data_IF_839614020336
#
_entry.id   IF_839614020336
#
_cell.length_a   1.000
_cell.length_b   1.000
_cell.length_c   1.000
_cell.angle_alpha   90.00
_cell.angle_beta   90.00
_cell.angle_gamma   90.00
#
_symmetry.space_group_name_H-M   'P 1'
#
loop_
_entity.id
_entity.type
_entity.pdbx_description
1 polymer ?
#
# COMPACT_ATOMS: atom_id res chain seq x y z
N UNK A 1 -36.18 -0.06 -89.73
CA UNK A 1 -37.73 -1.11 -90.20
C UNK A 1 -37.32 -1.92 -88.11
N UNK A 2 -38.98 -1.63 -87.70
CA UNK A 2 -39.42 -2.52 -87.27
C UNK A 2 -39.17 -2.00 -85.47
N UNK A 3 -39.70 -0.89 -84.70
CA UNK A 3 -40.14 -0.38 -83.30
C UNK A 3 -40.44 -2.30 -82.42
N UNK A 4 -40.02 -2.22 -81.70
CA UNK A 4 -40.87 -2.55 -80.07
C UNK A 4 -40.60 -2.20 -79.01
N UNK A 5 -42.16 -2.07 -78.63
CA UNK A 5 -42.51 -1.10 -77.68
C UNK A 5 -42.66 -2.31 -76.50
N UNK A 6 -41.78 -1.98 -75.38
CA UNK A 6 -41.75 -2.94 -74.20
C UNK A 6 -42.22 -2.41 -73.52
N UNK A 7 -43.45 -2.89 -72.59
CA UNK A 7 -44.25 -2.41 -71.46
C UNK A 7 -43.70 -2.39 -69.88
N UNK A 8 -43.97 -0.89 -69.42
CA UNK A 8 -43.52 -1.11 -68.00
C UNK A 8 -44.16 -1.49 -67.36
N UNK A 9 -44.06 -2.74 -66.61
CA UNK A 9 -44.58 -3.35 -65.50
C UNK A 9 -44.99 -2.54 -63.99
N UNK A 10 -45.27 -1.47 -63.43
CA UNK A 10 -45.29 -0.83 -62.29
C UNK A 10 -45.84 -1.51 -61.34
N UNK A 11 -45.10 -2.48 -60.71
CA UNK A 11 -45.55 -3.75 -59.27
C UNK A 11 -45.22 -2.59 -58.36
N UNK A 12 -46.33 -2.09 -57.51
CA UNK A 12 -46.61 -1.44 -56.37
C UNK A 12 -45.63 -2.86 -55.16
N UNK A 13 -44.91 -2.32 -54.72
CA UNK A 13 -44.54 -3.06 -53.33
C UNK A 13 -45.20 -1.94 -52.20
N UNK A 14 -46.40 -2.50 -51.66
CA UNK A 14 -46.67 -2.38 -50.63
C UNK A 14 -45.28 -2.37 -49.68
N UNK A 15 -45.40 -1.06 -49.03
CA UNK A 15 -44.50 -1.03 -47.91
C UNK A 15 -45.10 -1.69 -46.72
N UNK A 16 -44.62 -3.06 -45.61
CA UNK A 16 -45.32 -3.12 -43.86
C UNK A 16 -44.03 -2.27 -43.68
N UNK A 17 -44.15 -1.60 -43.26
CA UNK A 17 -43.30 -1.08 -42.04
C UNK A 17 -43.53 -1.58 -40.43
N UNK A 18 -42.92 -2.05 -40.11
CA UNK A 18 -42.16 -1.68 -38.63
C UNK A 18 -43.33 -2.06 -37.63
N UNK A 19 -42.87 -3.20 -37.74
CA UNK A 19 -43.45 -4.69 -36.34
C UNK A 19 -42.38 -4.69 -35.41
N UNK A 20 -41.17 -4.46 -36.10
CA UNK A 20 -40.23 -5.48 -35.33
C UNK A 20 -39.43 -4.57 -34.78
N UNK A 21 -39.43 -2.85 -35.16
CA UNK A 21 -38.84 -2.30 -33.94
C UNK A 21 -39.17 -1.90 -32.66
N UNK A 22 -40.56 -2.28 -32.78
CA UNK A 22 -41.12 -2.34 -31.14
C UNK A 22 -41.11 -3.42 -30.44
N UNK A 23 -41.08 -4.82 -31.29
CA UNK A 23 -40.79 -5.83 -30.07
C UNK A 23 -39.53 -6.39 -29.99
N UNK A 24 -38.55 -5.54 -30.64
CA UNK A 24 -37.20 -5.19 -30.17
C UNK A 24 -36.86 -4.73 -28.87
N UNK A 25 -37.24 -3.12 -29.01
CA UNK A 25 -37.20 -2.31 -27.68
C UNK A 25 -37.78 -2.90 -26.83
N UNK A 26 -39.47 -3.54 -26.75
CA UNK A 26 -39.87 -3.88 -25.66
C UNK A 26 -39.33 -5.25 -24.61
N UNK A 27 -38.52 -6.05 -25.76
CA UNK A 27 -37.74 -6.75 -25.14
C UNK A 27 -36.59 -6.31 -24.53
N UNK A 28 -35.89 -5.12 -25.00
CA UNK A 28 -34.66 -4.70 -24.52
C UNK A 28 -34.91 -3.94 -23.00
N UNK A 29 -36.15 -3.74 -22.82
CA UNK A 29 -36.61 -2.62 -21.38
C UNK A 29 -37.31 -3.50 -20.69
N UNK A 30 -37.73 -4.83 -20.92
CA UNK A 30 -38.46 -5.66 -20.07
C UNK A 30 -37.19 -6.11 -18.67
N UNK A 31 -38.10 -5.92 -17.30
CA UNK A 31 -37.66 -5.80 -16.32
C UNK A 31 -36.34 -7.05 -16.03
N UNK A 32 -36.96 -8.06 -16.10
CA UNK A 32 -36.14 -9.47 -16.47
C UNK A 32 -34.67 -9.27 -17.41
N UNK A 33 -34.98 -8.74 -18.31
CA UNK A 33 -34.21 -8.33 -19.28
C UNK A 33 -32.94 -7.06 -18.89
N UNK A 34 -33.07 -6.00 -17.96
CA UNK A 34 -32.30 -5.27 -17.74
C UNK A 34 -31.74 -5.87 -16.42
N UNK A 35 -32.36 -6.63 -15.53
CA UNK A 35 -31.57 -7.56 -14.19
C UNK A 35 -30.34 -8.39 -14.67
N UNK A 36 -31.40 -9.52 -15.79
CA UNK A 36 -30.21 -10.21 -16.63
C UNK A 36 -28.84 -9.42 -16.95
N UNK A 37 -29.22 -8.57 -17.79
CA UNK A 37 -28.10 -7.52 -18.38
C UNK A 37 -27.45 -7.14 -17.43
N UNK A 38 -27.64 -6.44 -16.47
CA UNK A 38 -26.85 -5.44 -15.40
C UNK A 38 -26.10 -7.16 -14.17
N UNK A 39 -26.41 -7.93 -14.28
CA UNK A 39 -25.77 -9.20 -13.54
C UNK A 39 -24.85 -10.09 -14.10
N UNK A 40 -24.93 -9.73 -16.02
CA UNK A 40 -23.82 -10.80 -16.59
C UNK A 40 -22.86 -9.07 -16.85
N UNK A 41 -23.11 -8.05 -16.46
CA UNK A 41 -22.19 -6.86 -16.76
C UNK A 41 -21.45 -6.83 -15.53
N UNK A 42 -22.35 -6.82 -14.16
CA UNK A 42 -21.41 -7.17 -12.85
C UNK A 42 -20.80 -8.51 -12.25
N UNK A 43 -21.05 -9.33 -13.16
CA UNK A 43 -20.36 -10.73 -13.00
C UNK A 43 -18.79 -10.19 -13.64
N UNK A 44 -18.89 -9.95 -15.38
CA UNK A 44 -17.91 -9.90 -16.00
C UNK A 44 -16.61 -8.44 -15.68
N UNK A 45 -17.10 -8.00 -14.01
CA UNK A 45 -16.31 -6.35 -13.71
C UNK A 45 -16.74 -5.18 -14.77
N UNK A 46 -17.77 -5.31 -15.21
CA UNK A 46 -17.84 -3.99 -16.36
C UNK A 46 -18.60 -3.10 -15.65
N UNK A 47 -18.10 -2.70 -14.52
CA UNK A 47 -19.53 -1.92 -13.49
C UNK A 47 -19.98 -0.88 -13.90
N UNK A 48 -19.28 0.08 -14.90
CA UNK A 48 -19.46 1.03 -15.38
C UNK A 48 -20.90 1.04 -16.44
N UNK A 49 -20.81 -0.40 -17.21
CA UNK A 49 -21.69 -0.64 -18.08
C UNK A 49 -23.24 -1.14 -16.70
N UNK A 50 -22.69 -1.76 -16.32
CA UNK A 50 -24.09 -2.42 -14.97
C UNK A 50 -24.78 -1.63 -14.50
N UNK A 51 -24.13 -0.27 -14.22
CA UNK A 51 -25.00 0.95 -13.63
C UNK A 51 -26.48 0.81 -14.16
N UNK A 52 -26.18 1.39 -15.66
CA UNK A 52 -27.44 1.82 -16.71
C UNK A 52 -28.95 0.98 -16.27
N UNK A 53 -28.12 -0.20 -16.03
CA UNK A 53 -29.47 -1.09 -16.48
C UNK A 53 -30.13 -2.25 -15.20
N UNK A 54 -29.17 -1.55 -14.04
CA UNK A 54 -29.17 -1.99 -12.97
C UNK A 54 -30.48 -0.94 -12.58
N UNK A 55 -30.47 0.65 -12.34
CA UNK A 55 -30.77 1.59 -11.75
C UNK A 55 -32.30 1.30 -13.16
N UNK A 56 -31.86 0.72 -14.57
CA UNK A 56 -33.29 1.05 -14.77
C UNK A 56 -34.29 0.23 -14.67
N UNK A 57 -33.78 -0.94 -14.04
CA UNK A 57 -34.09 -2.54 -13.13
C UNK A 57 -35.28 -1.74 -12.53
N UNK A 58 -34.08 -1.26 -11.29
CA UNK A 58 -34.78 -0.83 -9.72
C UNK A 58 -35.77 0.24 -9.83
N UNK A 59 -36.08 0.74 -11.27
CA UNK A 59 -37.18 1.99 -11.22
C UNK A 59 -38.25 1.53 -11.31
N UNK A 60 -38.38 -0.17 -12.03
CA UNK A 60 -39.61 -0.51 -12.20
C UNK A 60 -40.40 -1.24 -10.88
N UNK A 61 -39.72 -1.48 -9.52
CA UNK A 61 -40.05 -1.19 -8.37
C UNK A 61 -40.44 -2.99 -8.81
N UNK A 62 -39.16 -3.58 -8.63
CA UNK A 62 -39.18 -5.31 -8.65
C UNK A 62 -39.84 -5.93 -7.79
N UNK A 63 -39.89 -7.22 -7.58
CA UNK A 63 -39.95 -8.53 -6.14
C UNK A 63 -38.65 -7.40 -5.08
N UNK A 64 -39.15 -7.70 -4.14
CA UNK A 64 -38.34 -7.77 -3.11
C UNK A 64 -36.63 -8.03 -2.76
N UNK A 65 -36.39 -9.35 -3.27
CA UNK A 65 -35.52 -9.99 -3.31
C UNK A 65 -34.49 -9.51 -4.59
N UNK A 66 -35.22 -9.62 -5.47
CA UNK A 66 -34.49 -8.63 -6.95
C UNK A 66 -34.34 -7.62 -6.57
N UNK A 67 -34.67 -6.46 -6.04
CA UNK A 67 -34.55 -5.23 -5.56
C UNK A 67 -33.35 -5.45 -4.72
N UNK A 68 -33.76 -5.81 -3.79
CA UNK A 68 -31.79 -6.22 -2.94
C UNK A 68 -30.73 -6.82 -3.73
N UNK A 69 -30.64 -7.82 -4.47
CA UNK A 69 -29.60 -8.49 -5.68
C UNK A 69 -29.37 -7.09 -6.21
N UNK A 70 -30.13 -6.20 -6.70
CA UNK A 70 -29.55 -5.26 -7.86
C UNK A 70 -29.02 -4.10 -7.16
N UNK A 71 -29.69 -3.46 -5.60
CA UNK A 71 -29.04 -2.95 -4.99
C UNK A 71 -27.78 -2.68 -4.30
N UNK A 72 -27.63 -4.10 -4.44
CA UNK A 72 -26.46 -4.94 -3.95
C UNK A 72 -25.00 -4.08 -5.32
N UNK A 73 -25.48 -4.97 -6.27
CA UNK A 73 -24.52 -5.09 -7.57
C UNK A 73 -24.24 -3.13 -7.54
N UNK A 74 -25.46 -2.53 -7.04
CA UNK A 74 -25.08 -1.03 -7.32
C UNK A 74 -24.31 -0.44 -6.87
N UNK A 75 -24.16 -1.09 -5.26
CA UNK A 75 -23.21 -0.22 -3.98
C UNK A 75 -22.05 -0.67 -4.32
N UNK A 76 -21.89 -1.91 -4.72
CA UNK A 76 -20.68 -2.35 -5.07
C UNK A 76 -19.49 -1.98 -6.44
N UNK A 77 -21.12 -1.87 -7.12
CA UNK A 77 -20.08 -0.70 -8.62
C UNK A 77 -19.50 0.11 -8.09
N UNK A 78 -20.30 1.02 -7.40
CA UNK A 78 -20.03 2.03 -7.04
C UNK A 78 -18.98 2.20 -5.65
N UNK A 79 -18.80 1.17 -5.01
CA UNK A 79 -17.06 1.06 -4.42
C UNK A 79 -16.05 0.58 -5.67
N UNK A 80 -16.15 -0.18 -6.65
CA UNK A 80 -15.30 -0.68 -7.57
C UNK A 80 -14.66 0.55 -8.21
N UNK A 81 -15.68 1.20 -8.64
CA UNK A 81 -15.38 2.47 -9.45
C UNK A 81 -15.22 3.42 -8.93
N UNK A 82 -14.42 3.69 -7.52
CA UNK A 82 -14.69 4.51 -6.36
C UNK A 82 -15.22 6.00 -6.38
N UNK A 83 -16.33 5.84 -6.49
CA UNK A 83 -17.49 6.59 -6.58
C UNK A 83 -17.05 7.43 -5.04
N UNK A 84 -17.46 8.74 -5.08
CA UNK A 84 -17.43 8.98 -3.66
C UNK A 84 -18.08 9.56 -2.80
N UNK A 85 -19.56 8.83 -2.61
CA UNK A 85 -20.35 8.68 -1.82
C UNK A 85 -20.78 6.96 -2.01
N UNK A 86 -19.30 6.33 -2.24
CA UNK A 86 -19.41 4.85 -1.98
C UNK A 86 -19.63 4.20 -0.40
N UNK A 87 -19.04 5.01 0.47
CA UNK A 87 -19.49 4.76 2.18
C UNK A 87 -20.87 5.02 2.16
N UNK A 88 -21.42 6.11 2.44
CA UNK A 88 -22.78 6.41 2.07
C UNK A 88 -23.73 5.22 2.03
N UNK A 89 -23.73 5.48 0.31
CA UNK A 89 -23.96 4.17 -0.08
C UNK A 89 -24.44 2.42 0.42
N UNK A 90 -23.04 2.26 0.93
CA UNK A 90 -22.71 1.16 1.51
C UNK A 90 -23.70 0.94 3.04
N UNK A 91 -23.46 2.55 3.03
CA UNK A 91 -24.04 1.78 5.17
C UNK A 91 -25.51 2.33 4.62
N UNK A 92 -26.01 2.99 3.90
CA UNK A 92 -27.62 3.11 3.23
C UNK A 92 -27.96 1.73 3.18
N UNK A 93 -27.35 0.36 2.56
CA UNK A 93 -27.73 -0.44 2.15
C UNK A 93 -27.78 -0.88 3.29
N UNK A 94 -26.81 -1.53 4.24
CA UNK A 94 -27.09 -2.14 5.84
C UNK A 94 -28.11 -1.66 6.21
N UNK A 95 -28.54 -0.09 6.60
CA UNK A 95 -29.73 0.54 7.23
C UNK A 95 -31.15 -0.48 6.51
N UNK A 96 -30.98 -0.11 5.48
CA UNK A 96 -32.19 -0.60 4.53
C UNK A 96 -32.52 -2.47 4.65
N UNK A 97 -31.26 -3.25 4.54
CA UNK A 97 -31.18 -4.50 4.21
C UNK A 97 -30.57 -5.14 5.52
N UNK A 98 -30.98 -5.01 6.66
CA UNK A 98 -30.18 -5.32 8.00
C UNK A 98 -29.48 -6.67 7.88
N UNK A 99 -30.52 -7.80 7.36
CA UNK A 99 -30.59 -9.00 7.21
C UNK A 99 -30.02 -9.48 6.04
N UNK A 100 -29.34 -9.01 5.15
CA UNK A 100 -28.56 -8.97 3.68
C UNK A 100 -28.03 -10.29 3.93
N UNK A 101 -27.98 -11.22 3.11
CA UNK A 101 -27.21 -11.88 2.60
C UNK A 101 -25.61 -12.13 2.17
N UNK A 102 -25.64 -10.76 1.84
CA UNK A 102 -24.38 -9.69 0.71
C UNK A 102 -23.43 -8.95 2.57
N UNK A 103 -23.92 -8.82 3.86
CA UNK A 103 -23.66 -8.36 4.73
C UNK A 103 -22.42 -8.44 4.95
N UNK A 104 -21.71 -9.59 4.89
CA UNK A 104 -20.11 -10.03 4.98
C UNK A 104 -19.23 -9.16 3.83
N UNK A 105 -19.58 -9.54 3.14
CA UNK A 105 -19.14 -8.27 2.23
C UNK A 105 -18.92 -7.20 1.83
N UNK A 106 -20.45 -6.72 2.34
CA UNK A 106 -20.39 -4.87 2.12
C UNK A 106 -19.71 -4.29 3.58
N UNK A 107 -19.37 -5.18 4.55
CA UNK A 107 -18.58 -4.91 6.07
C UNK A 107 -17.12 -5.23 5.45
N UNK A 108 -16.74 -6.01 4.55
CA UNK A 108 -15.22 -6.07 3.96
C UNK A 108 -14.87 -4.73 3.07
N UNK A 109 -16.20 -4.42 2.47
CA UNK A 109 -15.76 -3.08 1.31
C UNK A 109 -15.77 -1.69 2.04
N UNK A 110 -16.58 -1.63 3.11
CA UNK A 110 -16.45 -0.41 4.30
C UNK A 110 -15.14 -0.33 4.99
N UNK A 111 -14.66 -1.70 5.52
CA UNK A 111 -13.39 -1.82 6.34
C UNK A 111 -12.07 -1.44 4.92
N UNK A 112 -12.44 -1.39 3.92
CA UNK A 112 -11.39 -1.00 2.99
C UNK A 112 -11.61 0.14 2.28
N UNK A 113 -13.17 0.64 1.96
CA UNK A 113 -12.92 2.61 2.25
C UNK A 113 -12.22 2.98 3.44
N UNK A 114 -12.85 2.57 4.50
CA UNK A 114 -11.94 3.42 6.15
C UNK A 114 -10.10 3.33 5.85
N UNK A 115 -9.85 2.15 5.48
CA UNK A 115 -8.52 1.58 5.33
C UNK A 115 -7.56 2.59 4.23
N UNK A 116 -8.49 2.99 3.13
CA UNK A 116 -7.71 3.90 1.84
C UNK A 116 -7.74 5.19 2.59
N UNK A 117 -9.46 5.91 4.02
CA UNK A 117 -8.97 7.25 4.31
C UNK A 117 -8.57 7.04 5.36
N UNK A 118 -7.46 6.51 5.41
CA UNK A 118 -6.52 6.09 6.86
C UNK A 118 -7.04 5.75 8.07
N UNK A 119 -8.28 5.22 8.10
CA UNK A 119 -9.17 5.45 9.50
C UNK A 119 -8.95 4.19 10.16
N UNK A 120 -7.74 3.66 10.35
CA UNK A 120 -7.80 2.24 10.48
C UNK A 120 -8.24 1.65 12.16
N UNK A 121 -8.80 2.60 12.87
CA UNK A 121 -9.39 2.01 13.90
C UNK A 121 -10.56 1.47 13.05
N UNK A 122 -12.05 2.30 12.92
CA UNK A 122 -12.88 2.05 12.09
C UNK A 122 -12.82 1.05 11.48
N UNK A 123 -11.65 0.73 10.62
CA UNK A 123 -11.32 -0.41 9.44
C UNK A 123 -11.40 -1.62 10.29
N UNK A 124 -10.58 -1.94 11.22
CA UNK A 124 -10.61 -3.08 12.29
C UNK A 124 -11.98 -3.76 12.82
N UNK A 125 -12.42 -2.43 13.14
CA UNK A 125 -14.18 -3.38 13.70
C UNK A 125 -14.53 -3.63 13.03
N UNK A 126 -14.59 -3.19 11.48
CA UNK A 126 -15.42 -4.03 10.53
C UNK A 126 -14.91 -5.04 9.95
N UNK A 127 -13.17 -5.01 9.44
CA UNK A 127 -12.61 -5.98 9.34
C UNK A 127 -12.97 -7.54 10.50
N UNK A 128 -12.68 -7.04 11.87
CA UNK A 128 -13.04 -8.30 12.55
C UNK A 128 -14.24 -8.13 13.00
N UNK A 129 -15.59 -7.81 12.19
CA UNK A 129 -16.88 -8.32 11.71
C UNK A 129 -17.00 -9.20 10.68
N UNK A 130 -15.96 -9.19 9.68
CA UNK A 130 -16.05 -9.64 8.34
C UNK A 130 -15.41 -11.60 8.63
N UNK A 131 -15.87 -12.19 7.74
CA UNK A 131 -15.46 -13.72 7.73
C UNK A 131 -14.69 -13.59 6.61
N UNK A 132 -13.27 -13.41 6.36
CA UNK A 132 -12.68 -13.38 5.49
C UNK A 132 -12.43 -14.86 4.78
N UNK A 133 -12.42 -15.80 5.40
CA UNK A 133 -12.67 -17.03 4.99
C UNK A 133 -13.70 -17.39 3.59
N UNK A 134 -15.23 -16.40 4.16
CA UNK A 134 -16.04 -16.47 2.73
C UNK A 134 -15.71 -15.15 1.84
N UNK A 135 -14.73 -15.21 1.90
CA UNK A 135 -14.51 -14.24 0.38
C UNK A 135 -13.68 -15.12 -0.39
N UNK A 136 -13.64 -14.60 -1.59
CA UNK A 136 -13.08 -15.11 -2.86
C UNK A 136 -11.53 -15.11 -2.54
N UNK A 137 -10.88 -15.68 -3.06
CA UNK A 137 -9.21 -16.19 -2.70
C UNK A 137 -8.61 -14.49 -2.74
N UNK A 138 -8.68 -13.80 -4.35
CA UNK A 138 -7.98 -12.46 -4.39
C UNK A 138 -8.28 -11.48 -3.60
N UNK A 139 -9.77 -11.28 -3.21
CA UNK A 139 -10.62 -10.39 -2.45
C UNK A 139 -10.36 -10.91 -0.91
N UNK A 140 -9.95 -11.89 -0.26
CA UNK A 140 -9.08 -12.01 0.86
C UNK A 140 -8.20 -12.29 0.76
N UNK A 141 -7.00 -12.03 0.47
CA UNK A 141 -5.54 -11.63 0.15
C UNK A 141 -5.71 -10.32 0.42
N UNK A 142 -6.30 -9.73 -0.22
CA UNK A 142 -6.36 -8.04 -0.45
C UNK A 142 -6.67 -7.84 1.45
N UNK A 143 -7.87 -7.94 1.69
CA UNK A 143 -8.31 -7.53 2.70
C UNK A 143 -7.48 -8.28 4.04
N UNK A 144 -7.17 -9.12 4.01
CA UNK A 144 -5.71 -10.06 4.61
C UNK A 144 -4.59 -9.14 4.80
N UNK A 145 -4.62 -8.67 3.92
CA UNK A 145 -3.57 -6.99 4.08
C UNK A 145 -3.80 -6.18 4.64
N UNK A 146 -4.74 -5.51 4.03
CA UNK A 146 -5.38 -4.27 4.57
C UNK A 146 -5.66 -4.50 6.40
N UNK A 147 -6.09 -5.59 6.55
CA UNK A 147 -6.42 -6.34 8.11
C UNK A 147 -4.76 -5.88 8.69
N UNK A 148 -3.59 -6.94 8.59
CA UNK A 148 -2.56 -6.57 8.69
C UNK A 148 -2.04 -5.45 8.86
N UNK A 149 -2.40 -4.36 7.88
CA UNK A 149 -1.70 -3.25 7.95
C UNK A 149 -2.69 -2.55 8.92
N UNK A 150 -3.58 -2.86 9.15
CA UNK A 150 -4.23 -1.78 10.00
C UNK A 150 -3.70 -2.25 11.57
N UNK A 151 -3.68 -3.34 11.96
CA UNK A 151 -2.95 -3.64 13.11
C UNK A 151 -1.23 -3.27 13.25
N UNK A 152 -0.64 -2.83 12.01
CA UNK A 152 0.58 -2.28 12.41
C UNK A 152 0.21 -0.60 12.41
N UNK A 153 -0.65 -0.25 11.74
CA UNK A 153 -0.78 1.20 12.30
C UNK A 153 -1.54 2.08 12.89
N UNK A 154 -1.86 0.67 14.13
CA UNK A 154 -2.51 0.70 15.64
C UNK A 154 -1.63 0.59 16.69
N UNK A 155 -0.55 0.18 16.61
CA UNK A 155 0.88 -0.37 17.05
C UNK A 155 0.15 -1.56 17.83
N UNK A 156 -0.34 -2.21 17.20
CA UNK A 156 -0.70 -3.76 17.35
C UNK A 156 0.25 -4.81 16.93
N UNK A 157 1.38 -4.58 17.11
CA UNK A 157 2.54 -5.28 16.27
C UNK A 157 2.53 -6.86 16.37
N UNK A 158 2.10 -7.77 17.52
CA UNK A 158 1.76 -8.93 17.46
C UNK A 158 0.50 -9.90 16.04
N UNK A 159 -0.63 -8.48 16.47
CA UNK A 159 -1.25 -9.31 15.41
C UNK A 159 -0.96 -9.20 13.93
N UNK A 160 -0.39 -7.60 13.93
CA UNK A 160 -0.04 -7.70 12.12
C UNK A 160 1.08 -8.75 11.94
N UNK A 161 1.80 -9.06 12.80
CA UNK A 161 2.94 -9.91 12.59
C UNK A 161 2.18 -11.30 12.36
N UNK A 162 1.30 -12.02 12.73
CA UNK A 162 0.36 -13.10 12.91
C UNK A 162 -0.42 -12.80 10.96
N UNK A 163 -0.40 -11.87 10.86
CA UNK A 163 -1.92 -11.99 9.45
C UNK A 163 -0.83 -11.72 8.69
N UNK A 164 0.55 -11.20 8.95
CA UNK A 164 1.39 -11.18 7.27
C UNK A 164 1.62 -12.22 7.26
N UNK A 165 2.18 -12.76 8.28
CA UNK A 165 3.17 -14.54 7.99
C UNK A 165 1.88 -15.31 7.61
N UNK A 166 0.61 -15.46 8.02
CA UNK A 166 -0.78 -15.86 7.30
C UNK A 166 -0.62 -15.94 6.07
N UNK A 167 -0.48 -14.29 5.90
CA UNK A 167 -0.32 -13.92 4.35
C UNK A 167 0.51 -14.11 3.06
N UNK A 168 1.90 -14.13 4.05
CA UNK A 168 3.14 -14.57 3.33
C UNK A 168 3.28 -15.95 3.19
N UNK A 169 2.61 -16.90 3.63
CA UNK A 169 2.32 -18.37 3.28
C UNK A 169 1.62 -18.91 1.92
N UNK A 170 0.35 -17.91 2.26
CA UNK A 170 -0.93 -18.46 1.03
C UNK A 170 -0.51 -17.72 -0.26
N UNK A 171 0.20 -16.07 -0.22
CA UNK A 171 -0.19 -15.42 -1.17
C UNK A 171 1.36 -15.18 -1.84
N UNK A 172 1.30 -15.38 -2.91
CA UNK A 172 2.74 -14.70 -3.82
C UNK A 172 2.66 -13.53 -3.97
N UNK A 173 1.83 -12.86 -3.95
CA UNK A 173 1.23 -11.21 -4.60
C UNK A 173 1.85 -10.75 -3.53
N UNK A 174 1.55 -11.12 -2.23
CA UNK A 174 1.95 -10.27 -1.33
C UNK A 174 2.88 -10.80 -0.26
N UNK A 175 3.87 -11.50 -0.78
CA UNK A 175 4.97 -12.57 -0.50
C UNK A 175 5.95 -11.48 0.25
N UNK A 176 6.41 -10.49 -0.77
CA UNK A 176 7.62 -9.53 -0.42
C UNK A 176 6.90 -8.67 0.40
N UNK A 177 5.98 -7.94 0.04
CA UNK A 177 5.29 -6.45 0.83
C UNK A 177 5.42 -7.68 2.61
N UNK A 178 4.82 -8.32 2.99
CA UNK A 178 5.08 -9.15 4.10
C UNK A 178 6.16 -9.02 4.88
N UNK A 179 6.91 -9.85 3.95
CA UNK A 179 8.75 -10.01 4.82
C UNK A 179 8.77 -9.03 4.85
N UNK A 180 8.88 -7.23 4.45
CA UNK A 180 9.17 -6.24 4.89
C UNK A 180 8.67 -5.64 5.53
N UNK A 181 7.39 -6.08 6.05
CA UNK A 181 6.84 -5.67 6.93
C UNK A 181 7.02 -6.66 8.28
N UNK A 182 7.26 -7.66 7.86
CA UNK A 182 7.74 -8.81 9.25
C UNK A 182 9.05 -8.49 10.04
N UNK A 183 10.12 -8.36 8.34
CA UNK A 183 11.48 -7.63 8.83
C UNK A 183 11.29 -6.26 10.04
N UNK A 184 10.38 -5.27 9.74
CA UNK A 184 10.22 -4.31 10.43
C UNK A 184 9.71 -4.22 11.81
N UNK A 185 8.76 -5.10 12.34
CA UNK A 185 8.23 -5.30 13.14
C UNK A 185 9.27 -6.10 13.79
N UNK A 186 10.10 -7.02 13.20
CA UNK A 186 11.52 -7.69 14.01
C UNK A 186 12.52 -6.87 14.58
N UNK A 187 12.68 -5.65 13.23
CA UNK A 187 13.45 -4.78 14.01
C UNK A 187 13.03 -3.61 14.80
N UNK A 188 12.40 -3.37 15.39
CA UNK A 188 11.04 -2.56 16.40
C UNK A 188 11.41 -3.41 17.63
N UNK A 189 10.98 -4.78 17.44
CA UNK A 189 11.54 -5.46 18.47
C UNK A 189 13.13 -5.70 18.80
N UNK A 190 13.51 -5.32 18.41
CA UNK A 190 15.58 -5.68 18.34
C UNK A 190 15.89 -6.68 17.86
N UNK A 191 15.03 -8.24 17.03
CA UNK A 191 15.02 -8.98 16.59
C UNK A 191 15.97 -8.66 15.36
N UNK A 192 17.15 -8.30 15.21
CA UNK A 192 18.10 -8.38 14.36
C UNK A 192 18.42 -9.23 13.72
N UNK A 193 18.74 -10.42 13.59
CA UNK A 193 18.92 -11.38 13.04
C UNK A 193 17.84 -12.01 12.47
N UNK A 194 16.72 -11.86 12.99
CA UNK A 194 15.36 -12.43 12.08
C UNK A 194 14.97 -11.26 11.09
N UNK A 195 15.38 -9.71 11.47
CA UNK A 195 14.89 -8.50 10.44
C UNK A 195 15.73 -9.31 9.58
N UNK A 196 17.25 -9.12 9.43
CA UNK A 196 18.00 -9.51 8.44
C UNK A 196 17.70 -10.74 7.28
N UNK A 197 17.36 -11.68 8.10
CA UNK A 197 16.93 -12.79 7.21
C UNK A 197 15.93 -12.22 6.26
N UNK A 198 14.85 -12.04 6.88
CA UNK A 198 13.80 -11.24 5.84
C UNK A 198 14.02 -9.71 4.82
N UNK A 199 14.83 -8.97 5.34
CA UNK A 199 15.31 -7.60 4.74
C UNK A 199 16.49 -8.01 3.44
N UNK A 200 17.48 -9.23 3.64
CA UNK A 200 18.27 -9.21 2.79
C UNK A 200 18.07 -9.96 1.60
N UNK A 201 16.75 -10.59 1.49
CA UNK A 201 15.80 -10.65 -0.06
C UNK A 201 15.52 -9.64 -0.83
N UNK A 202 15.22 -8.58 0.05
CA UNK A 202 14.90 -7.52 -0.69
C UNK A 202 15.77 -6.13 -0.94
N UNK A 203 17.13 -6.20 -0.60
CA UNK A 203 17.73 -5.47 -0.71
C UNK A 203 17.50 -4.48 -2.08
N UNK A 204 17.69 -5.46 -2.87
CA UNK A 204 18.01 -4.85 -4.65
C UNK A 204 16.56 -5.08 -5.10
N UNK A 205 15.22 -5.23 -4.42
CA UNK A 205 14.23 -5.43 -5.28
C UNK A 205 13.43 -3.55 -5.78
N UNK A 206 13.21 -3.71 -6.84
CA UNK A 206 12.70 -2.26 -6.95
C UNK A 206 11.95 -1.48 -6.43
N UNK A 207 10.95 -2.02 -5.38
CA UNK A 207 10.39 -1.76 -4.69
C UNK A 207 10.91 -1.17 -3.34
N UNK A 208 11.59 -1.88 -2.75
CA UNK A 208 12.35 -1.33 -1.93
C UNK A 208 14.14 -1.26 -1.70
N UNK A 209 14.83 -1.28 -2.44
CA UNK A 209 16.11 -1.06 -2.58
C UNK A 209 16.18 0.37 -2.33
N UNK A 210 15.74 1.59 -1.80
CA UNK A 210 15.71 2.46 -1.53
C UNK A 210 15.29 2.84 0.06
N UNK A 211 14.85 2.15 0.21
CA UNK A 211 14.59 1.80 1.95
C UNK A 211 15.19 0.79 2.82
N UNK A 212 15.12 -0.43 2.01
CA UNK A 212 15.67 -2.27 2.93
C UNK A 212 17.03 -1.77 3.28
N UNK A 213 18.34 -1.03 2.35
CA UNK A 213 19.03 -1.25 3.03
C UNK A 213 20.00 -0.22 4.32
N UNK A 214 18.90 1.02 3.91
CA UNK A 214 19.40 1.73 5.51
C UNK A 214 18.85 0.97 6.69
N UNK A 215 17.93 -0.13 7.07
CA UNK A 215 17.60 -0.57 8.05
C UNK A 215 18.97 -2.23 8.11
N UNK A 216 19.05 -2.58 6.62
CA UNK A 216 20.44 -3.17 6.63
C UNK A 216 21.26 -2.83 7.43
N UNK A 217 22.14 -1.68 7.25
CA UNK A 217 23.20 -1.00 7.82
C UNK A 217 23.00 -0.47 8.94
N UNK A 218 21.97 -0.10 9.60
CA UNK A 218 21.25 0.20 10.75
C UNK A 218 21.75 -0.88 11.92
N UNK A 219 21.39 -2.07 11.38
CA UNK A 219 21.22 -3.57 12.01
C UNK A 219 22.68 -3.74 12.02
N UNK A 220 23.91 -4.13 11.22
CA UNK A 220 24.88 -4.15 10.99
C UNK A 220 26.08 -3.16 12.07
N UNK A 221 25.46 -1.83 11.80
CA UNK A 221 26.25 -1.06 12.89
C UNK A 221 26.05 -0.96 14.29
N UNK A 222 24.53 -1.29 14.88
CA UNK A 222 24.10 -2.01 16.09
C UNK A 222 24.81 -3.12 16.51
N UNK A 223 24.93 -4.19 15.46
CA UNK A 223 25.58 -5.60 16.00
C UNK A 223 26.92 -5.21 15.41
N UNK A 224 27.46 -3.78 15.32
CA UNK A 224 28.99 -3.46 15.48
C UNK A 224 29.59 -4.09 14.51
N UNK A 225 29.23 -4.68 13.57
CA UNK A 225 29.91 -5.58 11.70
C UNK A 225 29.99 -4.67 10.95
N UNK A 226 31.21 -4.00 11.26
CA UNK A 226 31.67 -2.67 10.61
C UNK A 226 31.70 -2.94 9.19
N UNK A 227 32.66 -3.76 9.08
CA UNK A 227 32.66 -4.50 7.56
C UNK A 227 31.72 -4.68 6.43
N UNK A 228 30.56 -5.13 6.72
CA UNK A 228 29.02 -5.23 6.44
C UNK A 228 28.12 -3.51 6.36
N UNK A 229 28.11 -2.85 7.51
CA UNK A 229 27.82 -1.56 7.83
C UNK A 229 28.43 -0.97 6.74
N UNK A 230 29.91 -0.88 6.24
CA UNK A 230 30.70 0.22 5.40
C UNK A 230 30.08 -0.17 4.01
N UNK A 231 30.39 -1.19 3.43
CA UNK A 231 30.10 -2.02 1.93
C UNK A 231 28.53 -1.42 1.88
N UNK A 232 27.39 -2.02 2.60
CA UNK A 232 26.16 -1.59 2.65
C UNK A 232 25.95 0.24 2.67
N UNK A 233 26.59 1.18 3.26
CA UNK A 233 26.24 2.30 3.30
C UNK A 233 27.25 3.29 2.05
N UNK A 234 27.99 2.55 1.83
CA UNK A 234 29.00 3.34 0.62
C UNK A 234 27.80 3.02 -0.71
N UNK A 235 27.56 1.44 -0.72
CA UNK A 235 26.55 1.19 -2.07
C UNK A 235 25.62 2.10 -2.12
N UNK A 236 24.99 2.16 -1.15
CA UNK A 236 23.92 3.27 -0.60
C UNK A 236 24.00 4.26 -1.23
N UNK A 237 24.97 5.27 -0.57
CA UNK A 237 25.81 6.34 -1.07
C UNK A 237 26.07 6.66 -2.21
N UNK A 238 26.46 5.56 -3.24
CA UNK A 238 26.73 6.22 -4.55
C UNK A 238 25.42 5.60 -5.15
N UNK A 239 24.34 5.29 -4.99
CA UNK A 239 23.22 5.13 -5.89
C UNK A 239 22.46 6.28 -5.65
N UNK A 240 22.08 6.41 -4.36
CA UNK A 240 21.05 7.62 -3.85
C UNK A 240 22.04 8.69 -3.07
N UNK A 241 22.50 9.57 -2.84
CA UNK A 241 23.19 10.21 -2.44
C UNK A 241 22.65 11.41 -1.76
N UNK A 242 21.57 12.09 -1.79
CA UNK A 242 20.60 12.55 -1.79
C UNK A 242 19.17 12.71 -1.04
N UNK A 243 18.85 11.36 -1.30
CA UNK A 243 18.15 10.20 -0.33
C UNK A 243 17.70 11.00 0.93
N UNK A 244 16.23 10.52 1.68
CA UNK A 244 16.09 11.18 2.86
C UNK A 244 16.97 10.00 4.06
N UNK A 245 17.57 9.20 3.61
CA UNK A 245 18.29 8.33 4.69
C UNK A 245 19.88 8.27 4.51
N UNK A 246 20.31 9.55 3.73
CA UNK A 246 21.69 9.72 3.30
C UNK A 246 22.28 10.09 4.62
N UNK A 247 22.05 10.92 5.36
CA UNK A 247 22.58 11.72 6.61
C UNK A 247 23.01 10.23 7.59
N UNK A 248 22.03 9.84 7.40
CA UNK A 248 22.44 8.55 8.32
C UNK A 248 23.21 7.53 8.18
N UNK A 249 22.78 7.11 7.04
CA UNK A 249 24.39 6.53 6.47
C UNK A 249 25.19 6.72 5.87
N UNK A 250 25.85 8.26 6.01
CA UNK A 250 26.96 9.45 6.13
C UNK A 250 27.63 8.83 7.51
N UNK A 251 26.75 8.46 8.32
CA UNK A 251 26.95 8.32 10.21
C UNK A 251 27.45 7.14 10.41
N UNK A 252 26.58 6.03 10.06
CA UNK A 252 27.01 4.74 9.78
C UNK A 252 28.61 4.48 8.98
N UNK A 253 28.90 4.99 8.10
CA UNK A 253 29.99 4.98 7.82
C UNK A 253 31.06 5.82 8.16
N UNK A 254 30.91 6.83 8.76
CA UNK A 254 31.93 7.72 9.71
C UNK A 254 32.41 7.18 11.03
N UNK A 255 31.30 5.84 11.42
CA UNK A 255 31.19 4.88 12.40
C UNK A 255 31.85 3.65 12.30
N UNK A 256 32.17 3.57 11.08
CA UNK A 256 32.89 1.97 10.69
C UNK A 256 34.15 2.73 9.79
N UNK A 257 34.79 3.84 9.34
CA UNK A 257 36.12 4.49 9.19
C UNK A 257 36.38 4.75 10.24
N UNK A 258 35.93 5.23 11.84
CA UNK A 258 36.61 5.52 12.83
C UNK A 258 37.14 3.98 13.60
N UNK A 259 35.90 3.02 13.38
CA UNK A 259 36.83 1.45 14.09
C UNK A 259 37.86 1.28 13.21
N UNK A 260 37.73 0.93 11.76
CA UNK A 260 39.02 0.33 10.86
C UNK A 260 40.71 1.97 11.07
N UNK A 261 40.36 2.44 11.84
CA UNK A 261 41.25 3.84 12.20
C UNK A 261 41.50 4.69 10.62
N UNK A 262 40.68 4.77 9.93
CA UNK A 262 40.44 5.48 8.80
C UNK A 262 40.33 6.72 9.48
N UNK A 263 41.05 7.72 9.47
CA UNK A 263 40.08 8.67 10.67
C UNK A 263 39.80 10.05 9.61
N UNK A 264 40.32 10.24 8.71
CA UNK A 264 40.27 10.99 7.63
C UNK A 264 38.85 10.40 7.16
N UNK A 265 38.46 9.76 6.41
CA UNK A 265 37.53 9.21 6.05
C UNK A 265 36.28 8.95 7.02
N UNK A 266 36.64 9.26 8.14
CA UNK A 266 35.66 9.22 9.43
C UNK A 266 35.39 10.63 9.31
N UNK A 267 36.44 11.23 9.32
CA UNK A 267 36.17 12.68 9.22
C UNK A 267 35.06 13.27 8.29
N UNK A 268 35.41 12.61 6.79
CA UNK A 268 34.72 12.87 5.82
C UNK A 268 33.19 12.79 5.83
N UNK A 269 32.98 11.43 6.23
CA UNK A 269 31.65 10.72 6.59
C UNK A 269 31.08 11.49 7.95
N UNK A 270 31.50 11.61 8.54
CA UNK A 270 30.58 12.44 9.82
C UNK A 270 30.63 14.00 9.25
N UNK A 271 30.96 14.76 8.36
CA UNK A 271 30.62 15.87 7.83
C UNK A 271 30.06 16.16 6.52
N UNK A 272 29.74 14.89 6.01
CA UNK A 272 28.62 14.39 5.13
C UNK A 272 27.31 14.34 5.88
N UNK A 273 27.20 13.57 7.38
CA UNK A 273 26.21 13.75 7.85
C UNK A 273 25.48 14.79 8.35
N UNK A 274 26.79 15.73 8.70
CA UNK A 274 26.15 16.97 9.44
C UNK A 274 25.26 18.06 8.29
N UNK A 275 26.22 18.15 7.38
CA UNK A 275 25.58 18.66 5.70
C UNK A 275 24.01 18.71 5.85
N UNK A 276 23.76 17.47 5.87
CA UNK A 276 22.36 16.79 5.52
C UNK A 276 21.47 16.66 6.72
N UNK A 277 21.92 16.73 8.24
CA UNK A 277 20.74 16.22 8.83
C UNK A 277 20.36 17.75 9.52
N UNK A 278 18.99 18.25 9.11
CA UNK A 278 18.50 20.00 9.10
C UNK A 278 17.99 19.27 10.74
N UNK A 279 18.24 18.13 11.49
CA UNK A 279 17.31 18.56 12.90
C UNK A 279 18.90 18.77 14.03
N UNK A 280 18.91 18.91 15.48
CA UNK A 280 20.07 18.88 16.55
C UNK A 280 21.17 17.39 16.03
N UNK A 281 22.09 17.60 15.47
CA UNK A 281 23.04 16.67 15.47
C UNK A 281 22.87 15.42 16.84
N UNK A 282 22.91 14.43 16.45
CA UNK A 282 23.28 13.38 17.30
C UNK A 282 24.47 13.45 18.65
N UNK A 283 24.65 13.35 19.45
CA UNK A 283 25.93 13.96 20.08
C UNK A 283 26.89 13.24 20.51
N UNK A 284 26.53 11.66 19.95
CA UNK A 284 27.22 10.36 19.54
C UNK A 284 28.19 10.87 18.29
N UNK A 285 27.54 10.98 17.49
CA UNK A 285 27.97 11.37 15.88
C UNK A 285 29.15 12.77 16.13
N UNK A 286 28.40 13.81 16.86
CA UNK A 286 29.49 14.99 17.22
C UNK A 286 30.73 14.30 17.87
N UNK A 287 30.67 13.22 18.88
CA UNK A 287 31.66 12.88 20.07
C UNK A 287 32.43 12.01 18.45
N UNK A 288 31.84 11.10 18.01
CA UNK A 288 33.00 10.48 17.26
C UNK A 288 33.81 11.36 16.31
N UNK A 289 33.06 12.19 15.84
CA UNK A 289 33.73 13.13 15.02
C UNK A 289 35.14 14.13 15.46
N UNK A 290 34.59 14.43 16.69
CA UNK A 290 35.69 15.07 17.62
C UNK A 290 37.00 14.01 18.20
N UNK A 291 36.21 12.86 17.99
CA UNK A 291 37.73 11.76 18.18
C UNK A 291 38.52 11.68 16.97
N UNK A 292 37.51 11.92 15.71
CA UNK A 292 38.35 11.88 14.50
C UNK A 292 39.41 13.11 13.70
N UNK A 293 38.65 14.31 14.45
CA UNK A 293 39.55 15.03 14.30
C UNK A 293 40.80 15.14 15.41
N UNK A 294 40.79 14.74 16.93
CA UNK A 294 41.94 14.42 17.27
C UNK A 294 42.67 13.50 16.59
N UNK A 295 42.09 12.19 16.46
CA UNK A 295 43.63 11.21 15.98
C UNK A 295 44.16 12.06 14.34
N UNK A 296 43.33 12.64 13.75
CA UNK A 296 44.02 13.53 12.56
C UNK A 296 44.75 14.93 13.29
N UNK A 297 45.01 15.57 13.95
CA UNK A 297 45.41 16.25 14.60
C UNK A 297 44.90 17.77 14.54
N UNK A 298 44.05 17.75 14.13
CA UNK A 298 42.88 18.64 14.16
C UNK A 298 42.30 19.69 15.05
N UNK A 299 43.31 19.95 16.41
CA UNK A 299 42.94 19.96 17.68
C UNK A 299 41.57 21.25 17.70
N UNK A 300 42.16 22.51 17.21
CA UNK A 300 40.75 23.01 17.40
C UNK A 300 39.45 22.86 17.15
N UNK A 301 39.41 21.95 15.96
CA UNK A 301 38.09 21.23 15.39
C UNK A 301 37.74 20.01 16.37
N UNK A 302 38.35 19.16 16.81
CA UNK A 302 38.16 18.00 18.07
C UNK A 302 37.26 19.30 19.22
N UNK A 303 38.43 20.46 19.77
CA UNK A 303 38.05 20.90 20.66
C UNK A 303 36.42 21.21 20.46
N UNK A 304 36.32 21.88 19.42
CA UNK A 304 34.67 22.70 19.03
C UNK A 304 33.47 21.31 18.87
N UNK A 305 34.11 20.32 18.21
CA UNK A 305 32.93 19.04 18.54
C UNK A 305 32.29 18.60 19.55
N UNK A 306 33.68 18.33 20.60
CA UNK A 306 33.47 17.81 21.77
C UNK A 306 32.72 18.76 22.66
N UNK A 307 33.42 20.30 22.51
CA UNK A 307 32.54 21.01 23.69
C UNK A 307 31.06 21.06 23.35
N UNK A 308 30.51 20.27 22.03
CA UNK A 308 29.25 20.64 21.90
C UNK A 308 28.59 19.47 22.64
N UNK A 309 29.11 18.22 22.65
CA UNK A 309 28.89 16.82 23.56
C UNK A 309 28.50 17.18 24.93
N UNK A 310 29.12 18.11 25.58
CA UNK A 310 28.68 18.60 27.08
C UNK A 310 27.71 19.08 27.60
N UNK A 311 26.74 18.98 27.02
CA UNK A 311 25.25 19.12 27.31
C UNK A 311 24.53 18.59 28.13
N UNK A 312 25.18 17.52 28.50
CA UNK A 312 24.28 16.92 29.46
C UNK A 312 25.51 16.03 30.43
N UNK A 313 24.66 15.47 32.03
CA UNK A 313 25.55 14.97 32.82
C UNK A 313 25.40 13.54 32.61
N UNK A 314 26.85 12.96 31.91
CA UNK A 314 26.52 11.71 31.56
C UNK A 314 27.51 11.18 30.74
N UNK A 315 27.97 9.52 30.76
CA UNK A 315 28.91 9.38 30.31
C UNK A 315 30.15 9.74 29.13
N UNK A 316 29.06 10.10 28.24
CA UNK A 316 29.54 10.95 27.01
C UNK A 316 30.28 11.78 27.14
N UNK A 317 29.23 13.16 27.98
CA UNK A 317 29.75 14.12 28.66
C UNK A 317 31.16 14.42 29.13
N UNK A 318 31.32 13.08 30.08
CA UNK A 318 32.06 13.12 31.16
C UNK A 318 34.10 12.44 30.32
N UNK A 319 33.43 11.59 29.42
CA UNK A 319 34.04 11.40 27.99
C UNK A 319 35.13 12.21 26.47
N UNK A 320 33.81 13.18 27.11
CA UNK A 320 34.54 14.30 26.02
C UNK A 320 35.20 15.55 26.84
N UNK A 321 35.34 15.55 28.06
CA UNK A 321 36.68 16.21 28.93
C UNK A 321 37.76 15.67 28.51
#
# INVERSE_FOLDING_TARGET
MKKRISRIICTLLCCAPIAISAQTSEKITSPVNLYKEGKELFQEKNYAAAIPALKAFVKQKPTASLLQDAEYMLVSSAYELKDKNRIELLRKYLDRYPDTPYANRIYSLLASCYFYEGKYDEALALFNSTRLDLLGNEERDDRTYQLATCYMKTDNLKEAAIWFETLRASSPKYAKDCSYYLAYIRYTQKRYDEALKDFLPLQDDPKYKELVPYYIAEIYAIKKNYDKAQIVAQNYLSAYPNNEHAAEMYRILGDAYYHFGQYHQAVEAFTGYLDRDHSAPRRDALYMLGLSYYQTKVYSKAAEMLGQVTTANDALTQNAY
#
